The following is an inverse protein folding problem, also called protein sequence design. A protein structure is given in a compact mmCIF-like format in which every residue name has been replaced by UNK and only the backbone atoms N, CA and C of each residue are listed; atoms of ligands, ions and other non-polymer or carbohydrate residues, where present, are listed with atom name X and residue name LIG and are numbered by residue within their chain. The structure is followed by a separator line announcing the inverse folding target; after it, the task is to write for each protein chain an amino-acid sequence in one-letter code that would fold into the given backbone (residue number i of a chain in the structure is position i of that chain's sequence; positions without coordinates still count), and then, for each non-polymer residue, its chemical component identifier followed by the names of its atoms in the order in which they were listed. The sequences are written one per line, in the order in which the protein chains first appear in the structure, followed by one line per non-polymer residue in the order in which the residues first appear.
data_IF_504255856195
#
_entry.id   IF_504255856195
#
_cell.length_a   1.000
_cell.length_b   1.000
_cell.length_c   1.000
_cell.angle_alpha   90.00
_cell.angle_beta   90.00
_cell.angle_gamma   90.00
#
_symmetry.space_group_name_H-M   'P 1'
#
loop_
_entity.id
_entity.type
_entity.pdbx_description
1 polymer ?
#
# COMPACT_ATOMS: atom_id res chain seq x y z
N UNK A 1 -6.77 -6.58 7.99
CA UNK A 1 -5.50 -5.41 8.07
C UNK A 1 -5.00 -4.74 6.70
N UNK A 2 -5.60 -3.89 6.32
CA UNK A 2 -5.52 -3.25 4.91
C UNK A 2 -4.05 -2.49 5.04
N UNK A 3 -3.82 -2.74 3.75
CA UNK A 3 -2.12 -1.89 3.40
C UNK A 3 -2.66 -1.28 2.28
N UNK A 4 -4.05 -1.32 1.63
CA UNK A 4 -4.07 -0.46 0.67
C UNK A 4 -5.60 -0.27 0.28
N UNK A 5 -6.09 1.31 0.25
CA UNK A 5 -7.00 1.93 0.50
C UNK A 5 -7.36 2.79 -0.63
N UNK A 6 -7.87 2.23 -1.75
CA UNK A 6 -8.28 3.09 -3.20
C UNK A 6 -9.44 2.50 -3.82
N UNK A 7 -9.62 3.17 -4.93
CA UNK A 7 -11.03 2.79 -5.93
C UNK A 7 -10.64 3.56 -6.99
N UNK A 8 -11.45 2.57 -7.98
CA UNK A 8 -11.35 3.29 -9.13
C UNK A 8 -12.58 3.51 -10.33
N UNK A 9 -12.62 4.90 -10.73
CA UNK A 9 -13.77 5.48 -10.84
C UNK A 9 -14.29 4.38 -12.59
N UNK A 10 -15.44 4.56 -13.44
CA UNK A 10 -15.63 4.46 -14.36
C UNK A 10 -14.99 4.99 -15.64
N UNK A 11 -14.35 5.98 -15.12
CA UNK A 11 -13.53 6.59 -16.33
C UNK A 11 -12.05 6.51 -16.37
N UNK A 12 -11.75 5.40 -15.22
CA UNK A 12 -9.72 4.86 -14.88
C UNK A 12 -9.54 5.58 -14.03
N UNK A 13 -9.96 6.92 -13.63
CA UNK A 13 -9.29 7.33 -12.12
C UNK A 13 -8.93 6.81 -11.16
N UNK A 14 -8.05 6.77 -10.36
CA UNK A 14 -7.44 5.76 -8.66
C UNK A 14 -7.67 7.08 -8.24
N UNK A 15 -8.26 6.78 -6.79
CA UNK A 15 -8.03 7.71 -6.10
C UNK A 15 -7.70 6.50 -4.53
N UNK A 16 -6.62 6.99 -4.00
CA UNK A 16 -6.15 6.88 -2.65
C UNK A 16 -6.31 6.90 -1.57
N UNK A 17 -6.28 6.58 -0.83
CA UNK A 17 -6.19 7.09 1.21
C UNK A 17 -5.19 6.32 1.56
N UNK A 18 -4.27 7.29 1.97
CA UNK A 18 -2.81 7.23 2.60
C UNK A 18 -2.75 6.87 3.76
N UNK A 19 -3.28 7.70 4.57
CA UNK A 19 -3.24 8.04 5.99
C UNK A 19 -4.94 8.07 6.47
N UNK A 20 -4.59 7.90 8.19
CA UNK A 20 -6.66 8.04 8.61
C UNK A 20 -7.22 9.61 8.35
N UNK A 21 -6.56 10.36 7.95
CA UNK A 21 -7.48 11.44 8.12
C UNK A 21 -7.15 11.75 6.33
N UNK A 22 -6.79 11.05 5.56
CA UNK A 22 -6.83 11.17 4.29
C UNK A 22 -8.00 11.50 3.09
N UNK A 23 -9.09 12.32 3.43
CA UNK A 23 -10.24 11.85 2.99
C UNK A 23 -9.67 12.64 1.37
N UNK A 24 -10.18 11.82 0.24
CA UNK A 24 -9.95 12.04 -1.10
C UNK A 24 -10.81 12.18 -1.62
N UNK A 25 -11.21 13.29 -2.81
CA UNK A 25 -12.38 13.17 -3.24
C UNK A 25 -12.23 13.10 -4.37
N UNK A 26 -13.02 12.74 -5.76
CA UNK A 26 -12.85 12.77 -7.02
C UNK A 26 -14.54 13.13 -7.93
N UNK A 27 -14.54 14.23 -8.85
CA UNK A 27 -15.89 14.60 -9.43
C UNK A 27 -15.39 14.38 -10.81
N UNK A 28 -16.27 13.29 -11.26
CA UNK A 28 -16.10 12.68 -12.53
C UNK A 28 -16.28 14.15 -13.93
N UNK A 29 -16.37 13.62 -15.29
CA UNK A 29 -16.95 14.75 -16.09
C UNK A 29 -18.18 15.16 -15.97
N UNK A 30 -19.28 13.87 -15.84
CA UNK A 30 -21.01 13.84 -15.40
C UNK A 30 -21.36 14.69 -13.98
N UNK A 31 -20.42 15.09 -13.02
CA UNK A 31 -20.59 15.53 -11.90
C UNK A 31 -20.39 14.38 -10.56
N UNK A 32 -20.23 13.19 -11.03
CA UNK A 32 -20.50 12.36 -10.21
C UNK A 32 -19.60 12.00 -9.17
N UNK A 33 -19.48 12.28 -7.75
CA UNK A 33 -18.61 12.43 -6.95
C UNK A 33 -18.08 11.25 -6.19
N UNK A 34 -17.14 10.83 -5.89
CA UNK A 34 -16.47 9.15 -5.60
C UNK A 34 -15.36 10.16 -4.25
N UNK A 35 -15.41 9.17 -3.25
CA UNK A 35 -14.29 9.18 -2.20
C UNK A 35 -13.98 7.97 -1.38
N UNK A 36 -12.79 8.18 -0.78
CA UNK A 36 -12.22 7.34 0.05
C UNK A 36 -11.39 8.41 0.77
N UNK A 37 -11.33 7.34 2.21
CA UNK A 37 -10.95 8.10 3.51
C UNK A 37 -10.40 6.95 4.59
N UNK A 38 -9.46 7.24 5.95
CA UNK A 38 -9.51 6.26 6.77
C UNK A 38 -7.71 5.92 6.09
N UNK A 39 -7.50 5.66 5.20
CA UNK A 39 -6.08 5.11 4.71
C UNK A 39 -5.91 3.99 5.15
N UNK A 40 -5.52 3.52 5.90
CA UNK A 40 -5.42 1.88 6.58
C UNK A 40 -6.23 1.39 7.97
N UNK A 41 -6.35 2.27 8.57
CA UNK A 41 -7.22 2.16 9.87
C UNK A 41 -8.49 2.16 9.54
N UNK A 42 -9.43 2.47 8.52
CA UNK A 42 -10.82 2.00 8.38
C UNK A 42 -11.07 2.30 6.68
N UNK A 43 -11.83 1.34 6.07
CA UNK A 43 -12.18 1.40 4.78
C UNK A 43 -13.52 2.29 4.55
N UNK A 44 -13.36 3.51 4.94
CA UNK A 44 -14.45 4.38 4.05
C UNK A 44 -14.58 4.86 2.42
N UNK A 45 -15.64 4.85 2.21
CA UNK A 45 -15.81 4.78 0.71
C UNK A 45 -17.53 5.43 0.05
N UNK A 46 -17.07 6.08 -0.78
CA UNK A 46 -18.36 6.15 -2.15
C UNK A 46 -18.99 4.90 -2.40
N UNK A 47 -20.39 4.73 -2.36
CA UNK A 47 -21.19 3.11 -2.60
C UNK A 47 -21.76 3.43 -4.18
N UNK A 48 -21.49 4.22 -5.32
CA UNK A 48 -22.46 4.89 -6.26
C UNK A 48 -22.95 3.36 -7.08
N UNK A 49 -21.93 2.44 -6.70
CA UNK A 49 -22.00 0.89 -7.79
C UNK A 49 -21.10 0.54 -8.71
N UNK A 50 -20.61 1.48 -9.44
CA UNK A 50 -20.03 1.92 -10.44
C UNK A 50 -18.62 1.40 -10.42
N UNK A 51 -18.23 1.97 -9.40
CA UNK A 51 -16.75 1.81 -8.90
C UNK A 51 -15.95 0.52 -8.45
N UNK A 52 -14.65 0.47 -9.01
CA UNK A 52 -14.11 -1.03 -8.64
C UNK A 52 -13.30 -0.72 -7.29
N UNK A 53 -13.16 -1.41 -6.00
CA UNK A 53 -12.50 -1.96 -4.99
C UNK A 53 -11.20 -2.33 -5.58
N UNK A 54 -10.39 -1.39 -5.57
CA UNK A 54 -8.85 -1.99 -5.53
C UNK A 54 -7.95 -1.82 -4.11
N UNK A 55 -8.57 -1.93 -3.21
CA UNK A 55 -8.24 -1.88 -1.47
C UNK A 55 -7.96 -3.16 -1.08
N UNK A 56 -6.56 -4.06 -0.87
CA UNK A 56 -5.98 -4.86 -0.10
C UNK A 56 -5.60 -4.92 0.90
N UNK A 57 -6.25 -6.07 1.78
CA UNK A 57 -5.48 -6.48 2.67
C UNK A 57 -4.78 -7.91 2.92
N UNK A 58 -3.74 -7.71 4.21
CA UNK A 58 -2.98 -8.52 4.61
C UNK A 58 -3.77 -10.02 4.01
N UNK A 59 -5.15 -10.11 4.74
CA UNK A 59 -5.70 -11.44 4.43
C UNK A 59 -5.73 -12.28 3.28
N UNK A 60 -5.67 -11.57 2.54
CA UNK A 60 -5.26 -11.66 0.69
C UNK A 60 -4.23 -12.53 0.36
N UNK A 61 -3.30 -12.27 1.42
CA UNK A 61 -1.87 -13.01 1.42
C UNK A 61 -0.35 -12.32 0.90
N UNK A 62 0.35 -12.45 0.79
CA UNK A 62 1.52 -11.58 0.83
C UNK A 62 1.68 -11.39 -0.66
N UNK A 63 1.23 -12.45 -1.92
CA UNK A 63 1.34 -12.02 -3.22
C UNK A 63 0.59 -11.08 -3.11
N UNK A 64 -0.62 -10.21 -3.01
CA UNK A 64 -1.67 -9.55 -3.45
C UNK A 64 -1.06 -8.29 -2.40
N UNK A 65 -0.12 -8.78 -1.20
CA UNK A 65 0.14 -7.48 -0.60
C UNK A 65 1.35 -6.52 -0.99
N UNK A 66 1.85 -7.17 -1.03
CA UNK A 66 3.72 -6.94 -1.91
C UNK A 66 3.51 -6.07 -3.02
N UNK A 67 1.92 -6.16 -3.83
CA UNK A 67 1.96 -5.58 -5.16
C UNK A 67 1.15 -4.19 -4.48
N UNK A 68 0.77 -4.51 -3.84
CA UNK A 68 -0.22 -2.92 -2.87
C UNK A 68 0.15 -2.29 -2.44
N UNK A 69 0.59 -2.69 -1.33
CA UNK A 69 1.55 -1.64 -0.24
C UNK A 69 2.49 -1.20 -0.68
N UNK A 70 3.25 0.42 -0.01
CA UNK A 70 4.16 1.13 -0.60
C UNK A 70 4.54 1.57 0.76
N UNK A 71 5.37 1.98 0.60
CA UNK A 71 6.32 2.90 1.45
C UNK A 71 6.80 4.55 0.89
N UNK A 72 6.81 5.28 1.51
CA UNK A 72 7.10 6.78 1.24
C UNK A 72 7.83 7.04 1.71
N UNK A 73 9.36 7.22 0.38
CA UNK A 73 10.57 7.67 0.75
C UNK A 73 11.15 8.79 0.20
N UNK A 74 12.11 9.59 0.87
CA UNK A 74 12.35 10.62 0.67
C UNK A 74 14.16 10.83 -0.23
N UNK A 75 14.18 9.22 -0.20
CA UNK A 75 15.88 9.24 -0.43
C UNK A 75 16.59 8.50 0.71
N UNK A 76 18.05 8.25 0.37
CA UNK A 76 18.79 7.37 1.04
C UNK A 76 19.32 8.84 2.39
N UNK A 77 19.48 10.17 1.98
CA UNK A 77 19.85 11.23 2.42
C UNK A 77 18.40 11.94 2.87
N UNK A 78 17.12 11.38 2.70
CA UNK A 78 15.96 12.36 3.18
C UNK A 78 16.21 13.59 2.03
N UNK A 79 16.81 13.96 0.90
CA UNK A 79 16.33 15.40 0.01
C UNK A 79 15.83 14.99 -1.28
N UNK A 80 15.50 14.27 -1.26
CA UNK A 80 14.89 13.81 -2.08
C UNK A 80 13.03 13.84 -2.60
N UNK A 81 12.74 14.40 -3.55
CA UNK A 81 11.20 14.24 -3.46
C UNK A 81 10.54 13.07 -3.06
N UNK A 82 9.57 13.55 -1.92
CA UNK A 82 8.49 11.90 -1.86
C UNK A 82 8.32 11.07 -2.96
N UNK A 83 8.57 9.45 -3.12
CA UNK A 83 8.26 8.86 -4.25
C UNK A 83 7.51 7.39 -3.12
N UNK A 84 6.85 6.85 -3.35
CA UNK A 84 5.98 6.35 -3.16
C UNK A 84 6.58 4.38 -3.65
N UNK A 85 7.35 3.96 -2.93
CA UNK A 85 7.87 2.49 -3.48
C UNK A 85 6.59 1.24 -2.94
N UNK A 86 6.71 0.33 -4.24
CA UNK A 86 5.84 -0.66 -4.10
C UNK A 86 7.19 -2.29 -2.90
N UNK A 87 6.45 -2.77 -1.99
CA UNK A 87 7.72 -3.33 -1.32
C UNK A 87 7.84 -4.25 -2.04
N UNK A 88 7.21 -4.67 -3.10
CA UNK A 88 8.39 -6.14 -3.74
C UNK A 88 9.53 -5.37 -4.98
N UNK A 89 9.37 -3.82 -4.74
CA UNK A 89 10.16 -3.03 -5.16
C UNK A 89 11.61 -2.59 -4.15
N UNK A 90 11.48 -2.74 -3.08
CA UNK A 90 12.07 -2.00 -1.83
C UNK A 90 13.12 -3.45 -1.71
N UNK A 91 14.64 -3.33 -1.73
CA UNK A 91 15.67 -3.95 -1.48
C UNK A 91 15.08 -4.12 0.03
N UNK A 92 16.23 -5.78 0.38
CA UNK A 92 16.40 -6.08 1.28
C UNK A 92 16.84 -5.17 2.42
N UNK A 93 17.45 -4.68 2.08
CA UNK A 93 18.50 -3.70 3.06
C UNK A 93 17.32 -2.74 3.31
N UNK A 94 16.79 -1.73 2.67
CA UNK A 94 15.82 -0.61 2.62
C UNK A 94 14.79 -1.26 3.58
N UNK A 95 14.17 -2.71 3.57
CA UNK A 95 13.08 -2.99 4.20
C UNK A 95 13.25 -3.18 6.30
N UNK A 96 14.65 -3.79 5.94
CA UNK A 96 15.66 -3.73 6.92
C UNK A 96 15.51 -2.77 7.85
N UNK A 97 16.38 -1.78 7.03
CA UNK A 97 16.58 -0.41 7.54
C UNK A 97 15.49 0.32 7.96
N UNK A 98 14.19 0.15 6.98
CA UNK A 98 12.79 0.66 7.79
C UNK A 98 12.14 -0.07 9.01
N UNK A 99 12.34 -1.05 9.20
CA UNK A 99 12.05 -1.92 10.32
C UNK A 99 12.49 -1.37 11.53
N UNK A 100 14.21 -1.34 11.45
CA UNK A 100 15.01 -1.10 12.46
C UNK A 100 15.38 0.61 12.85
N UNK A 101 14.71 1.45 12.10
CA UNK A 101 14.89 2.68 12.60
C UNK A 101 13.60 3.75 12.44
N UNK A 102 12.45 2.91 11.69
CA UNK A 102 11.64 4.32 11.63
C UNK A 102 10.37 3.29 12.93
N UNK A 103 10.13 4.48 13.74
CA UNK A 103 9.27 3.99 14.47
C UNK A 103 7.97 4.37 14.50
N UNK A 104 7.50 5.10 13.30
CA UNK A 104 5.96 6.08 13.22
C UNK A 104 5.62 4.86 11.79
N UNK A 105 5.83 4.06 11.20
CA UNK A 105 5.50 2.83 10.53
C UNK A 105 4.29 2.52 10.86
N UNK A 106 2.90 2.65 10.23
CA UNK A 106 2.21 1.76 10.26
C UNK A 106 1.89 0.40 10.55
N UNK A 107 1.29 -0.22 11.69
CA UNK A 107 1.65 -1.68 12.07
C UNK A 107 1.16 -3.02 11.01
N UNK A 108 0.40 -2.34 9.97
CA UNK A 108 -0.20 -3.05 8.63
C UNK A 108 0.75 -3.08 7.78
N UNK A 109 1.70 -2.09 7.70
CA UNK A 109 2.65 -2.05 6.71
C UNK A 109 3.86 -2.64 7.30
N UNK A 110 4.25 -2.35 8.50
CA UNK A 110 5.45 -3.09 9.18
C UNK A 110 5.05 -4.77 9.04
N UNK A 111 3.60 -5.21 9.63
CA UNK A 111 3.51 -6.17 9.62
C UNK A 111 3.94 -7.15 8.00
N UNK A 112 3.24 -6.25 7.34
CA UNK A 112 3.35 -6.46 5.65
C UNK A 112 5.16 -6.59 4.92
N UNK A 113 6.16 -5.66 5.79
CA UNK A 113 7.31 -5.43 5.78
C UNK A 113 7.83 -6.92 6.02
N UNK A 114 7.46 -7.58 7.38
CA UNK A 114 7.91 -8.53 7.97
C UNK A 114 7.63 -10.04 6.72
N UNK A 115 6.47 -10.14 6.38
CA UNK A 115 6.06 -11.30 5.63
C UNK A 115 6.29 -11.31 4.38
N UNK A 116 7.33 -10.13 3.78
CA UNK A 116 8.09 -9.83 2.28
C UNK A 116 9.30 -10.69 2.67
N UNK A 117 10.04 -10.07 3.53
CA UNK A 117 11.20 -10.56 4.32
C UNK A 117 11.11 -12.19 4.28
N UNK A 118 10.33 -12.72 4.92
CA UNK A 118 9.96 -14.21 4.57
C UNK A 118 9.48 -14.68 3.60
N UNK A 119 8.87 -14.20 2.92
CA UNK A 119 8.12 -14.33 1.38
C UNK A 119 9.67 -14.79 0.62
N UNK A 120 10.85 -13.92 0.59
CA UNK A 120 12.15 -13.78 0.18
C UNK A 120 12.36 -15.32 0.48
N UNK A 121 12.68 -14.49 1.54
CA UNK A 121 13.50 -16.43 2.54
C UNK A 121 13.24 -17.83 2.40
N UNK A 122 11.59 -17.67 2.49
CA UNK A 122 11.61 -19.22 2.03
C UNK A 122 11.72 -19.09 0.72
N UNK A 123 11.42 -19.06 -0.45
CA UNK A 123 11.67 -18.68 -2.29
C UNK A 123 13.04 -18.88 -2.35
N UNK A 124 14.43 -18.53 -1.77
CA UNK A 124 15.52 -18.30 -1.55
C UNK A 124 16.17 -19.98 -1.25
N UNK A 125 15.14 -20.17 -0.31
CA UNK A 125 15.57 -21.81 0.11
C UNK A 125 14.96 -22.61 -0.52
N UNK A 126 13.37 -22.48 -0.99
CA UNK A 126 13.53 -23.64 -2.38
C UNK A 126 14.18 -23.45 -3.36
N UNK A 127 14.44 -22.40 -3.89
CA UNK A 127 15.42 -22.56 -5.19
C UNK A 127 16.71 -23.25 -4.79
N UNK A 128 17.57 -23.15 -3.61
CA UNK A 128 18.59 -23.95 -2.91
C UNK A 128 18.44 -25.42 -3.05
N UNK A 129 17.51 -25.73 -2.43
CA UNK A 129 16.80 -27.69 -2.44
C UNK A 129 16.76 -27.72 -3.72
N UNK A 130 16.66 -26.92 -5.05
CA UNK A 130 16.41 -27.47 -6.18
C UNK A 130 18.11 -27.94 -6.90
#
# INVERSE_FOLDING_TARGET
MLVYNALRTPDGTVIESRHRHDYVTYDDANGKSYMVDGGLDYLRRSANGDEVDLSVSLDQGILAAREAASWGSYGKNGDQPLRQIKLCKMTNDHIKACLKTQSNIHPNIKLAMQQELDYRNKRTIVLEDD
#
